data_IF_082220507675
#
_entry.id   IF_082220507675
#
_cell.length_a   1.000
_cell.length_b   1.000
_cell.length_c   1.000
_cell.angle_alpha   90.00
_cell.angle_beta   90.00
_cell.angle_gamma   90.00
#
_symmetry.space_group_name_H-M   'P 1'
#
loop_
_entity.id
_entity.type
_entity.pdbx_description
1 polymer ?
#
# COMPACT_ATOMS: atom_id res chain seq x y z
N UNK A 1 -26.46 -26.86 9.34
CA UNK A 1 -26.47 -26.87 8.15
C UNK A 1 -26.54 -25.88 7.25
N UNK A 2 -25.21 -24.97 7.03
CA UNK A 2 -25.17 -23.69 6.59
C UNK A 2 -23.96 -23.43 5.94
N UNK A 3 -23.39 -24.05 5.03
CA UNK A 3 -22.07 -24.55 4.16
C UNK A 3 -22.26 -23.37 2.61
N UNK A 4 -21.90 -22.28 2.64
CA UNK A 4 -21.14 -21.76 1.53
C UNK A 4 -22.35 -20.62 1.28
N UNK A 5 -21.87 -19.38 1.54
CA UNK A 5 -21.43 -18.58 0.86
C UNK A 5 -20.20 -18.57 0.59
N UNK A 6 -20.00 -18.57 -0.62
CA UNK A 6 -18.68 -18.32 -1.16
C UNK A 6 -19.11 -16.79 -1.42
N UNK A 7 -18.17 -15.79 -1.34
CA UNK A 7 -18.21 -14.78 -1.91
C UNK A 7 -17.21 -14.78 -3.02
N UNK A 8 -18.08 -15.10 -4.58
CA UNK A 8 -16.86 -15.00 -5.72
C UNK A 8 -16.62 -13.53 -5.84
N UNK A 9 -15.15 -13.31 -5.09
CA UNK A 9 -14.43 -11.97 -5.51
C UNK A 9 -14.09 -12.09 -6.98
N UNK A 10 -14.81 -11.07 -7.79
CA UNK A 10 -14.69 -11.34 -9.51
C UNK A 10 -13.14 -10.76 -9.71
N UNK A 11 -11.98 -11.30 -8.68
CA UNK A 11 -10.59 -10.71 -9.09
C UNK A 11 -9.76 -11.72 -8.62
N UNK A 12 -8.85 -12.69 -9.67
CA UNK A 12 -8.25 -13.38 -8.78
C UNK A 12 -7.48 -12.87 -8.67
N UNK A 13 -6.86 -12.41 -7.03
CA UNK A 13 -5.88 -11.63 -6.67
C UNK A 13 -4.87 -12.79 -6.26
N UNK A 14 -4.03 -12.56 -7.07
CA UNK A 14 -2.60 -13.48 -7.27
C UNK A 14 -1.85 -12.51 -5.79
N UNK A 15 -2.00 -13.96 -4.69
CA UNK A 15 -1.56 -13.36 -3.25
C UNK A 15 -0.06 -13.69 -3.82
N UNK A 16 0.63 -12.68 -3.67
CA UNK A 16 2.08 -12.27 -3.50
C UNK A 16 2.72 -12.83 -2.83
N UNK A 17 2.50 -12.97 -1.39
CA UNK A 17 3.11 -13.38 -0.20
C UNK A 17 3.66 -14.91 -0.27
N UNK A 18 3.31 -15.85 -0.83
CA UNK A 18 3.73 -16.86 -1.15
C UNK A 18 4.91 -17.22 -2.12
N UNK A 19 5.35 -15.55 -3.00
CA UNK A 19 6.59 -15.58 -3.78
C UNK A 19 7.32 -15.35 -3.44
N UNK A 20 7.53 -14.93 -1.63
CA UNK A 20 8.86 -14.42 -1.28
C UNK A 20 9.46 -15.39 -1.00
N UNK A 21 10.75 -15.51 -1.42
CA UNK A 21 12.16 -16.88 -0.55
C UNK A 21 12.48 -16.18 1.08
N UNK A 22 12.30 -16.64 1.78
CA UNK A 22 12.34 -16.07 3.41
C UNK A 22 13.78 -15.51 3.22
N UNK A 23 14.36 -14.70 4.39
CA UNK A 23 13.55 -13.99 4.96
C UNK A 23 13.17 -12.90 3.79
N UNK A 24 12.09 -12.25 4.43
CA UNK A 24 11.33 -10.79 4.02
C UNK A 24 12.47 -9.64 4.67
N UNK A 25 12.35 -8.59 4.37
CA UNK A 25 12.85 -7.55 4.72
C UNK A 25 11.71 -6.46 4.26
N UNK A 26 11.67 -5.66 4.65
CA UNK A 26 10.55 -4.37 4.42
C UNK A 26 11.26 -2.82 5.41
N UNK A 27 10.91 -2.24 4.58
CA UNK A 27 10.79 -0.64 5.37
C UNK A 27 10.07 -0.50 5.83
N UNK A 28 9.91 0.10 7.15
CA UNK A 28 8.86 0.38 7.98
C UNK A 28 8.41 1.82 7.68
N UNK A 29 6.86 1.95 7.44
CA UNK A 29 6.37 2.84 7.43
C UNK A 29 6.58 3.92 8.77
N UNK A 30 7.11 4.98 7.94
CA UNK A 30 7.66 6.29 8.97
C UNK A 30 7.14 7.70 8.63
N UNK A 31 6.01 8.52 9.26
CA UNK A 31 5.48 10.05 8.74
C UNK A 31 6.20 10.57 8.91
N UNK A 32 6.28 11.61 7.77
CA UNK A 32 7.40 12.65 7.11
C UNK A 32 8.26 12.21 6.70
N UNK A 33 9.03 10.76 6.99
CA UNK A 33 10.18 10.45 6.55
C UNK A 33 9.69 9.04 5.16
N UNK A 34 9.45 8.35 5.50
CA UNK A 34 8.84 7.42 4.12
C UNK A 34 8.09 8.02 3.04
N UNK A 35 8.39 9.08 2.52
CA UNK A 35 7.57 9.59 1.89
C UNK A 35 7.66 8.87 0.12
N UNK A 36 7.93 9.41 -1.15
CA UNK A 36 8.52 8.86 -2.21
C UNK A 36 9.33 9.27 -2.51
N UNK A 37 9.93 9.96 -2.41
CA UNK A 37 11.44 10.27 -2.11
C UNK A 37 12.54 10.13 -1.70
N UNK A 38 11.80 9.29 -0.21
CA UNK A 38 13.00 8.23 0.67
C UNK A 38 12.41 6.82 -0.35
N UNK A 39 11.44 6.36 -0.63
CA UNK A 39 11.33 5.35 -0.97
C UNK A 39 12.02 4.98 -2.64
N UNK A 40 11.55 6.11 -3.27
CA UNK A 40 13.04 5.86 -4.35
C UNK A 40 14.39 6.01 -3.89
N UNK A 41 15.37 6.79 -3.40
CA UNK A 41 16.30 6.78 -2.89
C UNK A 41 16.71 5.06 -2.27
N UNK A 42 15.82 4.50 -1.65
CA UNK A 42 15.97 3.28 -1.03
C UNK A 42 16.03 2.52 -2.47
N UNK A 43 14.99 2.34 -2.84
CA UNK A 43 15.19 0.60 -4.18
C UNK A 43 16.12 1.68 -5.21
N UNK A 44 16.56 2.65 -5.57
CA UNK A 44 18.02 2.79 -5.84
C UNK A 44 19.49 2.29 -5.81
N UNK A 45 19.43 2.11 -4.04
CA UNK A 45 20.68 1.75 -3.57
C UNK A 45 20.36 0.67 -3.22
N UNK A 46 19.34 -0.16 -2.92
CA UNK A 46 19.33 -1.90 -2.30
C UNK A 46 19.61 -2.86 -3.31
N UNK A 47 20.38 -3.32 -2.90
CA UNK A 47 21.00 -4.79 -3.42
C UNK A 47 19.82 -5.77 -4.19
N UNK A 48 19.55 -5.88 -5.60
CA UNK A 48 18.96 -6.91 -5.85
C UNK A 48 18.46 -7.67 -4.86
N UNK A 49 16.71 -8.05 -4.68
CA UNK A 49 16.61 -9.09 -4.21
C UNK A 49 16.76 -9.25 -2.41
N UNK A 50 17.08 -8.25 -2.16
CA UNK A 50 17.60 -7.77 -0.46
C UNK A 50 16.16 -6.63 0.23
N UNK A 51 15.45 -6.11 -0.57
CA UNK A 51 14.29 -5.25 0.12
C UNK A 51 13.18 -6.08 -0.99
N UNK A 52 11.96 -6.21 0.04
CA UNK A 52 10.57 -7.09 -0.45
C UNK A 52 10.01 -5.89 -0.99
N UNK A 53 9.24 -5.09 0.43
CA UNK A 53 8.35 -4.75 0.58
C UNK A 53 8.57 -3.03 1.31
N UNK A 54 7.50 -1.59 0.74
CA UNK A 54 7.78 -0.76 1.03
C UNK A 54 6.57 -0.09 1.27
N UNK A 55 6.26 0.41 2.50
CA UNK A 55 5.08 1.17 2.72
C UNK A 55 4.54 2.23 2.49
N UNK A 56 3.72 2.93 2.58
CA UNK A 56 3.19 4.28 2.62
C UNK A 56 3.52 4.85 3.85
N UNK A 57 3.22 6.09 4.27
CA UNK A 57 3.16 7.65 5.23
C UNK A 57 1.38 6.83 5.62
N UNK A 58 1.31 6.96 6.67
CA UNK A 58 -0.03 6.57 7.60
C UNK A 58 -0.86 7.50 7.21
N UNK A 59 -1.83 6.66 6.19
CA UNK A 59 -3.18 7.28 5.78
C UNK A 59 -4.55 7.67 6.84
N UNK A 60 -5.11 8.44 7.49
CA UNK A 60 -6.58 8.47 8.37
C UNK A 60 -7.36 8.00 7.50
N UNK A 61 -8.26 7.02 7.69
CA UNK A 61 -9.13 6.64 6.67
C UNK A 61 -10.37 7.60 7.22
N UNK A 62 -10.57 8.36 8.28
CA UNK A 62 -11.37 9.51 8.66
C UNK A 62 -11.12 10.48 8.06
N UNK A 63 -9.91 10.73 7.43
CA UNK A 63 -9.13 12.24 6.64
C UNK A 63 -9.62 11.57 5.16
N UNK A 64 -9.58 10.27 5.15
CA UNK A 64 -9.60 10.64 3.38
C UNK A 64 -11.04 10.27 3.06
N UNK A 65 -12.00 9.73 4.00
CA UNK A 65 -13.21 9.84 3.81
C UNK A 65 -14.24 10.96 4.13
N UNK A 66 -13.29 11.95 4.86
CA UNK A 66 -13.87 13.63 4.72
C UNK A 66 -13.91 14.30 3.74
N UNK A 67 -14.99 15.31 3.30
CA UNK A 67 -15.03 15.70 2.39
C UNK A 67 -13.96 16.82 1.94
N UNK A 68 -13.26 17.49 3.04
CA UNK A 68 -12.17 18.91 3.62
C UNK A 68 -11.09 17.69 4.00
N UNK A 69 -11.44 16.97 4.75
CA UNK A 69 -10.00 16.29 5.57
C UNK A 69 -9.22 15.83 3.99
N UNK A 70 -9.59 15.15 3.20
CA UNK A 70 -9.00 14.60 2.10
C UNK A 70 -8.09 14.58 1.56
N UNK A 71 -8.05 16.25 1.38
CA UNK A 71 -7.02 17.06 0.88
C UNK A 71 -5.67 17.20 1.93
N UNK A 72 -5.82 17.00 3.11
CA UNK A 72 -4.81 17.33 4.20
C UNK A 72 -4.35 16.09 4.70
N UNK A 73 -4.91 14.93 3.62
CA UNK A 73 -4.14 13.41 3.92
C UNK A 73 -3.29 12.72 2.72
N UNK A 74 -4.24 12.95 1.47
CA UNK A 74 -4.25 12.32 0.30
C UNK A 74 -2.75 12.01 0.41
N UNK A 75 -1.98 12.96 -0.17
CA UNK A 75 -0.48 13.35 -0.66
C UNK A 75 0.38 12.13 0.57
N UNK A 76 0.23 11.47 1.37
CA UNK A 76 0.45 10.02 2.06
C UNK A 76 0.74 9.04 1.28
N UNK A 77 -0.15 8.62 0.45
CA UNK A 77 -0.64 8.24 -0.50
C UNK A 77 0.15 8.43 -2.04
N UNK A 78 1.12 9.24 -2.50
CA UNK A 78 1.52 9.60 -3.61
C UNK A 78 2.62 8.44 -3.67
N UNK A 79 2.61 8.47 -4.90
CA UNK A 79 3.87 7.73 -5.86
C UNK A 79 4.27 8.62 -7.41
N UNK A 80 5.07 8.90 -7.81
CA UNK A 80 6.12 9.35 -8.38
C UNK A 80 5.99 8.99 -9.90
N UNK A 81 6.67 9.32 -10.80
CA UNK A 81 6.54 8.26 -11.56
C UNK A 81 8.30 7.84 -11.64
N UNK A 82 8.61 8.09 -11.20
CA UNK A 82 10.16 7.38 -10.95
C UNK A 82 10.20 6.27 -9.96
N UNK A 83 9.52 6.68 -8.37
CA UNK A 83 9.49 5.63 -8.09
C UNK A 83 8.42 4.51 -8.61
N UNK A 84 7.45 4.62 -9.24
CA UNK A 84 6.62 3.98 -9.58
C UNK A 84 7.55 3.02 -11.03
N UNK A 85 8.75 3.39 -11.97
CA UNK A 85 9.36 2.82 -12.80
C UNK A 85 10.56 1.94 -12.14
N UNK A 86 10.76 1.96 -10.91
CA UNK A 86 11.65 1.13 -9.89
C UNK A 86 11.08 -0.05 -9.52
N UNK A 87 9.96 0.58 -8.64
CA UNK A 87 8.97 -0.60 -8.48
C UNK A 87 8.75 -1.61 -9.18
N UNK A 88 8.36 -1.31 -10.62
CA UNK A 88 8.21 -2.26 -11.30
C UNK A 88 9.40 -2.90 -12.16
N UNK A 89 10.90 -1.99 -11.82
CA UNK A 89 12.24 -2.83 -12.42
C UNK A 89 12.80 -4.13 -11.09
N UNK A 90 12.47 -3.92 -10.05
CA UNK A 90 13.05 -4.06 -8.58
C UNK A 90 12.11 -5.19 -8.43
N UNK A 91 11.08 -5.09 -8.84
CA UNK A 91 9.66 -5.80 -8.12
C UNK A 91 9.40 -5.76 -6.95
N UNK A 92 9.73 -4.83 -5.97
CA UNK A 92 9.40 -4.69 -4.75
C UNK A 92 7.98 -3.92 -4.59
N UNK A 93 7.06 -4.64 -3.41
CA UNK A 93 5.83 -4.59 -3.62
C UNK A 93 5.78 -3.28 -2.49
N UNK A 94 4.67 -2.19 -2.99
CA UNK A 94 3.98 -1.22 -2.22
C UNK A 94 3.12 -1.55 -1.77
N UNK A 95 2.97 -0.89 -0.04
CA UNK A 95 1.79 -1.17 0.51
C UNK A 95 1.36 -0.03 0.95
N UNK A 96 -0.32 0.47 0.68
CA UNK A 96 -0.54 1.65 1.49
C UNK A 96 -1.18 1.34 2.89
N UNK A 97 -0.30 1.79 3.85
CA UNK A 97 -0.96 1.98 5.14
C UNK A 97 -1.92 2.95 5.36
N UNK A 98 -3.09 2.57 6.19
CA UNK A 98 -3.78 3.39 6.69
C UNK A 98 -4.92 2.96 7.97
N UNK A 99 -4.84 3.88 8.53
CA UNK A 99 -5.13 4.14 9.84
C UNK A 99 -6.33 4.53 10.35
N UNK A 100 -7.43 4.24 11.76
CA UNK A 100 -9.11 4.87 12.47
C UNK A 100 -9.23 3.67 13.07
N UNK A 101 -10.36 4.11 13.13
CA UNK A 101 -11.48 3.25 14.61
C UNK A 101 -12.76 3.03 13.78
N UNK A 102 -13.38 3.38 12.61
CA UNK A 102 -14.21 3.06 12.07
C UNK A 102 -14.15 2.26 10.70
N UNK A 103 -14.67 0.62 11.38
CA UNK A 103 -14.68 0.21 10.07
C UNK A 103 -15.45 0.37 8.71
N UNK A 104 -16.03 0.95 8.65
CA UNK A 104 -17.23 1.31 7.58
C UNK A 104 -16.24 2.33 6.73
N UNK A 105 -15.48 3.42 7.05
CA UNK A 105 -14.13 3.88 6.76
C UNK A 105 -13.21 3.36 6.42
N UNK A 106 -12.77 2.01 6.49
CA UNK A 106 -11.77 1.43 6.42
C UNK A 106 -12.54 0.70 4.97
N UNK A 107 -13.47 0.06 5.22
CA UNK A 107 -13.67 0.01 4.08
C UNK A 107 -13.96 0.93 2.57
N UNK A 108 -14.75 2.09 2.64
CA UNK A 108 -14.39 3.06 2.00
C UNK A 108 -13.19 3.57 1.67
N UNK A 109 -11.79 3.46 2.22
CA UNK A 109 -10.81 3.99 2.55
C UNK A 109 -10.50 3.35 1.33
N UNK A 110 -10.56 1.58 1.74
CA UNK A 110 -9.77 0.69 0.87
C UNK A 110 -10.48 0.44 -0.72
N UNK A 111 -11.41 0.98 -0.83
CA UNK A 111 -11.95 1.07 -2.24
C UNK A 111 -11.60 1.79 -2.73
N UNK A 112 -11.62 3.45 -2.26
CA UNK A 112 -11.09 4.32 -3.10
C UNK A 112 -9.74 4.42 -3.59
N UNK A 113 -8.52 3.58 -2.51
CA UNK A 113 -7.46 3.58 -2.42
C UNK A 113 -7.84 2.33 -3.74
N UNK A 114 -8.05 1.37 -3.46
CA UNK A 114 -8.18 0.37 -4.91
C UNK A 114 -8.49 0.74 -6.62
N UNK A 115 -9.50 1.85 -6.56
CA UNK A 115 -10.30 2.70 -7.74
C UNK A 115 -9.21 3.48 -8.00
N UNK A 116 -8.52 4.35 -7.50
CA UNK A 116 -7.43 5.70 -7.61
C UNK A 116 -5.89 5.13 -7.48
N UNK A 117 -5.53 3.77 -7.12
CA UNK A 117 -4.20 3.83 -6.83
C UNK A 117 -3.44 2.51 -7.66
N UNK A 118 -2.06 2.41 -7.90
CA UNK A 118 -1.79 0.73 -8.07
C UNK A 118 -0.67 0.18 -6.99
N UNK A 119 -1.00 0.52 -5.69
CA UNK A 119 -0.58 -0.54 -5.03
C UNK A 119 -0.58 -2.08 -4.91
N UNK A 120 0.10 -3.04 -4.18
CA UNK A 120 0.04 -4.21 -4.38
C UNK A 120 -0.42 -4.35 -3.03
N UNK A 121 -1.30 -4.05 -2.05
CA UNK A 121 -1.53 -3.91 -0.83
C UNK A 121 -2.37 -3.10 -0.18
N UNK A 122 -2.77 -3.34 1.17
CA UNK A 122 -3.50 -2.67 2.05
C UNK A 122 -2.70 -2.85 3.38
N UNK A 123 -1.99 -2.02 4.30
CA UNK A 123 -1.77 -2.13 5.87
C UNK A 123 -2.76 -1.29 6.58
N UNK A 124 -3.27 -2.28 8.11
CA UNK A 124 -3.96 -1.52 9.06
C UNK A 124 -3.24 -1.35 10.15
#
# INVERSE_FOLDING_TARGET
MLTGLKIKLPFCVKDFWNSFSFPVFALAPMEDVTDTVFRELLLSIASPGKLHLLFTEFTSVEGLCHPRGRQAVIHRLHVNDSEHDLLKQTGVKLIAQIWGVNPEKYFKAARFIAENYSFDGIDL
#
